data_IF_481191158715
#
_entry.id   IF_481191158715
#
_cell.length_a   1.000
_cell.length_b   1.000
_cell.length_c   1.000
_cell.angle_alpha   90.00
_cell.angle_beta   90.00
_cell.angle_gamma   90.00
#
_symmetry.space_group_name_H-M   'P 1'
#
loop_
_entity.id
_entity.type
_entity.pdbx_description
1 polymer ?
#
# COMPACT_ATOMS: atom_id res chain seq x y z
N UNK A 1 -15.94 11.77 -12.50
CA UNK A 1 -16.48 10.96 -11.06
C UNK A 1 -17.01 10.02 -10.70
N UNK A 2 -18.26 9.18 -11.47
CA UNK A 2 -18.57 7.70 -11.22
C UNK A 2 -17.59 7.06 -11.32
N UNK A 3 -16.42 6.82 -12.11
CA UNK A 3 -15.49 5.94 -12.65
C UNK A 3 -14.47 5.74 -11.11
N UNK A 4 -14.00 7.43 -10.90
CA UNK A 4 -13.54 7.67 -9.37
C UNK A 4 -13.79 6.76 -8.75
N UNK A 5 -15.12 7.19 -8.20
CA UNK A 5 -15.94 6.82 -7.22
C UNK A 5 -15.99 4.71 -6.77
N UNK A 6 -16.27 4.66 -8.38
CA UNK A 6 -16.39 3.06 -8.32
C UNK A 6 -14.31 2.68 -8.24
N UNK A 7 -14.10 3.25 -8.59
CA UNK A 7 -12.45 2.91 -8.56
C UNK A 7 -12.08 3.00 -6.95
N UNK A 8 -12.16 4.13 -6.54
CA UNK A 8 -11.79 4.31 -4.75
C UNK A 8 -12.69 3.26 -4.19
N UNK A 9 -13.81 2.90 -4.10
CA UNK A 9 -14.74 1.63 -3.79
C UNK A 9 -14.10 0.24 -3.90
N UNK A 10 -13.52 0.55 -5.25
CA UNK A 10 -12.92 -0.62 -5.81
C UNK A 10 -11.74 -0.89 -4.90
N UNK A 11 -10.95 -0.28 -4.67
CA UNK A 11 -9.76 0.22 -4.01
C UNK A 11 -9.73 -0.43 -2.76
N UNK A 12 -10.51 0.30 -1.50
CA UNK A 12 -10.49 0.31 -0.73
C UNK A 12 -11.64 -0.67 -0.45
N UNK A 13 -12.15 -1.35 -1.31
CA UNK A 13 -13.16 -2.62 -0.93
C UNK A 13 -12.17 -3.79 -1.49
N UNK A 14 -11.25 -3.79 -2.04
CA UNK A 14 -10.22 -5.41 -1.95
C UNK A 14 -9.67 -5.37 -1.05
N UNK A 15 -8.76 -4.36 0.38
CA UNK A 15 -8.84 -4.51 1.33
C UNK A 15 -9.47 -5.64 2.20
N UNK A 16 -10.99 -5.19 2.30
CA UNK A 16 -11.72 -5.69 3.14
C UNK A 16 -12.00 -7.48 2.30
N UNK A 17 -11.69 -6.99 1.29
CA UNK A 17 -12.01 -8.95 0.55
C UNK A 17 -11.43 -9.17 1.02
N UNK A 18 -9.67 -9.33 1.01
CA UNK A 18 -8.61 -9.70 1.61
C UNK A 18 -8.64 -10.21 3.09
N UNK A 19 -9.44 -9.03 3.66
CA UNK A 19 -9.76 -9.38 5.27
C UNK A 19 -10.14 -10.44 5.39
N UNK A 20 -12.06 -10.29 4.67
CA UNK A 20 -12.26 -11.53 4.26
C UNK A 20 -11.68 -12.61 4.77
N UNK A 21 -11.19 -13.16 3.38
CA UNK A 21 -10.28 -14.01 3.24
C UNK A 21 -9.53 -14.55 4.31
N UNK A 22 -9.10 -13.58 4.91
CA UNK A 22 -7.99 -13.57 5.69
C UNK A 22 -8.66 -14.38 7.43
N UNK A 23 -9.40 -13.97 7.40
CA UNK A 23 -10.96 -14.88 8.86
C UNK A 23 -10.88 -16.16 8.08
N UNK A 24 -11.24 -16.57 6.60
CA UNK A 24 -11.13 -17.89 6.56
C UNK A 24 -10.54 -19.27 7.04
N UNK A 25 -8.60 -18.20 7.30
CA UNK A 25 -7.38 -18.78 7.63
C UNK A 25 -7.23 -19.49 9.18
N UNK A 26 -7.71 -20.50 9.75
CA UNK A 26 -7.44 -20.91 10.89
C UNK A 26 -6.01 -20.13 11.42
N UNK A 27 -4.99 -20.51 10.52
CA UNK A 27 -3.43 -20.11 10.71
C UNK A 27 -3.08 -20.11 9.54
N UNK A 28 -2.55 -19.03 9.56
CA UNK A 28 -2.03 -18.37 8.27
C UNK A 28 -0.11 -18.65 8.70
N UNK A 29 0.72 -19.47 8.01
CA UNK A 29 1.81 -20.01 7.56
C UNK A 29 2.92 -19.04 7.98
N UNK A 30 3.76 -18.26 8.39
CA UNK A 30 4.75 -17.46 7.41
C UNK A 30 4.98 -17.58 6.81
N UNK A 31 5.71 -18.74 6.26
CA UNK A 31 6.16 -19.15 4.86
C UNK A 31 5.09 -18.50 4.01
N UNK A 32 3.67 -18.84 3.66
CA UNK A 32 2.39 -18.06 3.04
C UNK A 32 2.48 -16.79 3.01
N UNK A 33 2.45 -16.07 4.34
CA UNK A 33 2.93 -14.37 4.54
C UNK A 33 3.74 -14.16 3.77
N UNK A 34 4.87 -14.69 3.94
CA UNK A 34 5.99 -13.86 3.22
C UNK A 34 5.82 -14.23 1.41
N UNK A 35 5.57 -15.32 0.83
CA UNK A 35 5.24 -14.94 -0.19
C UNK A 35 3.84 -14.61 -1.02
N UNK A 36 2.80 -14.42 -0.23
CA UNK A 36 1.52 -13.59 -0.47
C UNK A 36 2.23 -12.24 -0.58
N UNK A 37 2.87 -11.49 0.21
CA UNK A 37 3.02 -10.29 0.70
C UNK A 37 4.25 -9.50 -0.47
N UNK A 38 5.32 -10.91 -0.68
CA UNK A 38 6.19 -10.29 -1.71
C UNK A 38 5.27 -9.99 -3.40
N UNK A 39 4.83 -11.25 -3.20
CA UNK A 39 3.73 -10.75 -4.22
C UNK A 39 3.07 -9.85 -4.66
N UNK A 40 2.46 -8.91 -4.08
CA UNK A 40 1.80 -8.00 -3.37
C UNK A 40 2.82 -6.76 -3.71
N UNK A 41 4.24 -6.96 -2.88
CA UNK A 41 5.19 -5.87 -3.14
C UNK A 41 5.77 -5.63 -4.64
N UNK A 42 5.44 -7.05 -5.12
CA UNK A 42 6.01 -7.08 -6.83
C UNK A 42 4.91 -6.54 -7.38
N UNK A 43 3.74 -6.41 -7.73
CA UNK A 43 2.14 -5.74 -7.92
C UNK A 43 2.82 -3.97 -7.83
N UNK A 44 3.14 -3.98 -7.03
CA UNK A 44 2.92 -2.24 -6.11
C UNK A 44 4.69 -1.64 -6.61
N UNK A 45 5.49 -2.61 -6.97
CA UNK A 45 6.90 -2.10 -7.33
C UNK A 45 6.47 -1.45 -8.69
N UNK A 46 6.11 -2.67 -9.87
CA UNK A 46 5.65 -2.27 -11.05
C UNK A 46 4.60 -1.04 -11.35
N UNK A 47 3.10 -1.12 -10.33
CA UNK A 47 2.42 0.10 -10.34
C UNK A 47 3.26 1.29 -10.44
N UNK A 48 4.43 1.36 -8.82
CA UNK A 48 4.34 2.87 -8.60
C UNK A 48 5.77 3.21 -10.18
N UNK A 49 6.71 2.45 -10.20
CA UNK A 49 7.48 2.80 -11.33
C UNK A 49 6.91 3.15 -12.48
N UNK A 50 6.04 2.19 -12.91
CA UNK A 50 5.28 2.10 -14.40
C UNK A 50 3.95 2.99 -14.76
N UNK A 51 3.55 3.06 -13.50
CA UNK A 51 2.13 3.46 -13.51
C UNK A 51 2.07 5.13 -13.00
N UNK A 52 3.08 5.27 -11.95
CA UNK A 52 3.46 6.49 -11.53
C UNK A 52 4.55 7.47 -11.95
N UNK A 53 5.86 6.64 -11.25
CA UNK A 53 6.98 7.55 -11.74
C UNK A 53 7.43 7.62 -13.29
N UNK A 54 7.37 6.71 -14.03
CA UNK A 54 7.70 7.06 -15.54
C UNK A 54 6.60 8.26 -16.44
N UNK A 55 5.00 8.10 -15.82
CA UNK A 55 4.27 9.17 -16.53
C UNK A 55 4.23 10.52 -15.85
N UNK A 56 5.05 10.28 -14.81
CA UNK A 56 4.96 11.35 -14.35
C UNK A 56 6.59 12.51 -15.12
N UNK A 57 7.49 11.69 -15.97
CA UNK A 57 8.08 12.05 -16.82
C UNK A 57 7.68 12.90 -18.45
N UNK A 58 6.49 12.30 -18.37
CA UNK A 58 5.86 12.47 -19.82
C UNK A 58 5.06 13.73 -19.76
N UNK A 59 4.21 14.46 -18.48
CA UNK A 59 3.50 15.41 -18.00
C UNK A 59 4.48 16.64 -17.78
N UNK A 60 4.60 17.60 -19.08
CA UNK A 60 5.38 18.28 -19.40
C UNK A 60 5.90 19.68 -18.59
N UNK A 61 6.90 19.52 -18.05
CA UNK A 61 7.14 20.41 -17.41
C UNK A 61 8.61 21.36 -18.07
N UNK A 62 8.98 22.16 -17.92
CA UNK A 62 10.70 22.70 -18.72
C UNK A 62 11.73 21.77 -17.72
N UNK A 63 11.68 21.15 -16.77
CA UNK A 63 12.42 20.50 -16.13
C UNK A 63 11.96 18.74 -15.70
N UNK A 64 11.19 17.84 -16.35
CA UNK A 64 10.24 17.04 -16.00
C UNK A 64 11.21 15.79 -14.99
N UNK A 65 12.41 15.58 -15.65
CA UNK A 65 13.24 14.80 -14.60
C UNK A 65 13.56 15.49 -12.90
N UNK A 66 13.64 16.54 -12.98
CA UNK A 66 13.96 17.32 -11.72
C UNK A 66 12.74 17.82 -10.90
N UNK A 67 11.65 17.40 -10.91
CA UNK A 67 10.41 17.33 -11.06
C UNK A 67 10.34 16.15 -10.20
N UNK A 68 10.43 15.61 -11.28
CA UNK A 68 10.11 13.70 -11.02
C UNK A 68 11.04 13.26 -9.77
N UNK A 69 12.35 13.44 -9.88
CA UNK A 69 12.66 13.35 -8.82
C UNK A 69 12.84 13.97 -7.52
N UNK A 70 12.53 15.33 -7.57
CA UNK A 70 12.17 15.86 -6.21
C UNK A 70 11.17 15.34 -5.72
N UNK A 71 10.00 14.75 -6.42
CA UNK A 71 9.00 14.20 -6.12
C UNK A 71 8.96 12.85 -5.49
N UNK A 72 9.69 11.89 -6.11
CA UNK A 72 10.06 10.83 -5.63
C UNK A 72 10.64 10.69 -4.05
N UNK A 73 11.89 11.97 -3.76
CA UNK A 73 12.39 12.44 -2.48
C UNK A 73 11.71 12.61 -1.41
N UNK A 74 10.57 13.90 -2.08
CA UNK A 74 9.50 14.20 -1.29
C UNK A 74 8.62 13.06 -0.68
N UNK A 75 8.18 12.01 -1.56
CA UNK A 75 7.83 11.26 -0.89
C UNK A 75 8.02 9.76 0.09
N UNK A 76 8.66 9.56 -0.59
CA UNK A 76 9.90 9.10 0.94
C UNK A 76 9.97 9.70 2.04
N UNK A 77 10.69 10.94 1.84
CA UNK A 77 10.98 11.97 3.07
C UNK A 77 9.67 11.79 3.95
N UNK A 78 8.70 12.04 3.22
CA UNK A 78 7.20 12.02 4.03
C UNK A 78 6.91 10.69 4.81
N UNK A 79 7.05 9.92 3.84
CA UNK A 79 6.62 8.67 4.95
C UNK A 79 7.44 8.36 6.46
N UNK A 80 9.18 8.38 5.72
CA UNK A 80 9.94 8.47 6.94
C UNK A 80 9.93 9.20 7.64
N UNK A 81 9.04 10.32 7.69
CA UNK A 81 8.58 11.39 8.93
C UNK A 81 7.81 10.88 9.74
N UNK A 82 6.04 10.32 8.97
CA UNK A 82 5.66 10.08 9.71
C UNK A 82 6.14 8.48 10.78
N UNK A 83 6.80 7.85 9.77
CA UNK A 83 6.67 6.47 10.49
C UNK A 83 8.32 7.23 11.86
N UNK A 84 8.93 7.78 11.73
CA UNK A 84 9.59 8.67 13.29
C UNK A 84 8.47 9.17 14.18
N UNK A 85 7.81 9.67 13.82
CA UNK A 85 5.95 9.96 14.43
C UNK A 85 5.85 8.73 15.31
N UNK A 86 5.40 7.85 14.62
CA UNK A 86 4.81 6.20 14.61
C UNK A 86 5.56 5.62 14.86
N UNK A 87 5.99 5.14 16.04
CA UNK A 87 6.61 3.84 16.41
C UNK A 87 6.07 2.50 15.81
N UNK A 88 7.30 2.21 14.99
CA UNK A 88 7.26 1.26 13.51
C UNK A 88 6.37 0.19 13.82
N UNK A 89 5.68 -0.86 13.37
CA UNK A 89 5.20 -2.59 13.69
C UNK A 89 5.95 -3.10 13.82
N UNK A 90 7.49 -3.50 13.70
CA UNK A 90 8.54 -4.19 13.91
C UNK A 90 8.39 -4.17 15.51
N UNK A 91 8.32 -3.05 16.40
CA UNK A 91 8.46 -3.42 17.80
C UNK A 91 7.72 -3.62 18.51
N UNK A 92 5.85 -3.81 17.23
CA UNK A 92 4.85 -4.37 18.24
C UNK A 92 5.07 -5.80 17.50
N UNK A 93 5.34 -6.38 16.73
CA UNK A 93 5.33 -7.96 15.99
C UNK A 93 6.66 -8.82 16.89
N UNK A 94 7.63 -7.95 17.14
CA UNK A 94 9.07 -8.34 17.33
C UNK A 94 8.88 -9.30 19.25
N UNK A 95 8.85 -10.43 19.00
CA UNK A 95 8.73 -11.03 19.85
C UNK A 95 9.73 -11.06 20.93
N UNK A 96 9.80 -9.36 21.49
CA UNK A 96 10.53 -9.36 22.46
C UNK A 96 9.79 -9.53 23.69
N UNK A 97 9.81 -10.81 24.73
CA UNK A 97 8.99 -11.19 25.21
C UNK A 97 9.61 -11.23 26.77
N UNK A 98 9.01 -10.06 27.31
CA UNK A 98 9.42 -9.34 28.25
C UNK A 98 7.56 -8.98 29.21
N UNK A 99 7.06 -10.12 29.80
CA UNK A 99 5.93 -10.25 30.43
C UNK A 99 5.80 -8.79 31.47
N UNK A 100 4.90 -7.61 30.50
CA UNK A 100 4.02 -7.44 32.02
C UNK A 100 2.29 -7.27 31.31
N UNK A 101 1.23 -7.88 31.73
CA UNK A 101 -0.03 -7.09 31.25
C UNK A 101 -0.42 -6.46 32.21
N UNK A 102 -0.20 -5.16 31.62
CA UNK A 102 -0.68 -3.86 31.64
C UNK A 102 -2.17 -3.74 30.16
N UNK A 103 -3.04 -3.86 30.25
CA UNK A 103 -4.18 -3.62 29.60
C UNK A 103 -4.01 -2.46 28.81
N UNK A 104 -3.65 -1.25 29.19
CA UNK A 104 -3.10 -0.12 28.95
C UNK A 104 -2.22 -0.08 27.57
N UNK A 105 -0.82 -0.52 28.01
CA UNK A 105 -0.06 -1.68 26.74
C UNK A 105 -0.46 -2.08 25.69
N UNK A 106 -1.50 -3.01 26.04
CA UNK A 106 -2.11 -4.10 24.68
C UNK A 106 -2.76 -2.87 24.01
N UNK A 107 -3.50 -1.86 24.42
CA UNK A 107 -4.43 -0.81 23.62
C UNK A 107 -3.54 -0.27 22.95
N UNK A 108 -2.18 0.44 23.80
CA UNK A 108 -1.12 1.34 22.59
C UNK A 108 -0.45 0.89 21.36
N UNK A 109 -0.57 -0.79 21.66
CA UNK A 109 0.19 -1.78 20.92
C UNK A 109 -0.97 -1.78 19.69
N UNK A 110 -2.02 -1.97 20.25
CA UNK A 110 -3.39 -2.56 18.79
C UNK A 110 -3.34 -0.87 17.80
N UNK A 111 -3.37 0.55 18.65
CA UNK A 111 -3.47 1.35 18.55
C UNK A 111 -2.08 1.97 17.01
N UNK A 112 -0.83 1.57 17.59
CA UNK A 112 0.41 1.48 16.73
C UNK A 112 0.45 0.99 15.57
N UNK A 113 -0.38 -0.26 15.78
CA UNK A 113 -0.31 -0.91 14.64
C UNK A 113 -1.52 -0.92 13.55
N UNK A 114 -3.17 -0.19 14.28
CA UNK A 114 -3.64 0.47 13.00
C UNK A 114 -3.60 1.75 12.50
N UNK A 115 -2.34 2.58 12.98
CA UNK A 115 -1.64 3.75 12.37
C UNK A 115 -0.93 3.61 11.33
N UNK A 116 -0.34 2.45 11.66
CA UNK A 116 0.98 1.79 10.84
C UNK A 116 0.27 1.08 9.73
N UNK A 117 -0.80 0.38 9.11
CA UNK A 117 -1.29 -0.14 8.31
C UNK A 117 -2.22 1.33 7.73
N UNK A 118 -2.34 2.41 8.53
CA UNK A 118 -3.31 3.64 7.95
C UNK A 118 -2.32 4.01 7.17
N UNK A 119 -1.22 4.23 7.43
CA UNK A 119 0.34 5.30 6.50
C UNK A 119 0.33 4.33 5.66
N UNK A 120 0.42 3.02 5.30
CA UNK A 120 0.48 2.52 3.97
C UNK A 120 -0.94 2.32 2.55
N UNK A 121 -1.98 2.60 3.45
CA UNK A 121 -2.84 2.29 2.79
C UNK A 121 -3.60 4.12 2.38
N UNK A 122 -3.32 5.04 2.67
CA UNK A 122 -3.63 6.54 2.45
C UNK A 122 -2.72 6.86 1.10
N UNK A 123 -1.28 6.72 0.77
CA UNK A 123 -0.59 6.13 -0.23
C UNK A 123 -0.89 6.12 -1.03
N UNK A 124 -1.04 4.64 -0.93
CA UNK A 124 -1.91 3.75 -2.03
C UNK A 124 -3.04 4.31 -2.28
N UNK A 125 -4.15 5.21 -1.85
CA UNK A 125 -5.61 5.78 -1.48
C UNK A 125 -4.97 6.51 -3.21
N UNK A 126 -4.13 7.78 -2.59
CA UNK A 126 -3.61 8.99 -3.12
C UNK A 126 -2.90 8.48 -4.75
N UNK A 127 -2.46 7.14 -4.60
CA UNK A 127 -1.86 6.79 -5.46
C UNK A 127 -2.70 6.79 -6.81
N UNK A 128 -4.02 5.58 -6.29
CA UNK A 128 -4.68 5.82 -7.26
C UNK A 128 -6.06 6.97 -7.54
N UNK A 129 -5.63 7.72 -6.80
CA UNK A 129 -6.63 8.93 -7.15
C UNK A 129 -6.06 10.01 -8.20
N UNK A 130 -4.24 10.40 -7.77
CA UNK A 130 -3.91 11.14 -8.16
C UNK A 130 -3.16 10.48 -10.28
N UNK A 131 -3.57 9.21 -10.48
CA UNK A 131 -3.40 8.69 -11.55
C UNK A 131 -4.74 8.98 -12.75
N UNK A 132 -5.54 9.64 -12.01
CA UNK A 132 -7.08 10.32 -12.86
C UNK A 132 -6.82 11.91 -13.21
N UNK A 133 -5.58 12.14 -12.64
CA UNK A 133 -5.35 13.43 -13.12
C UNK A 133 -4.84 13.36 -14.58
N UNK A 134 -4.60 12.09 -15.19
CA UNK A 134 -3.59 12.03 -16.64
C UNK A 134 -4.94 12.57 -17.76
N UNK A 135 -5.08 12.36 -18.63
CA UNK A 135 -6.53 12.20 -19.80
C UNK A 135 -6.50 11.06 -19.82
N UNK A 136 -5.19 9.89 -19.90
CA UNK A 136 -5.55 8.53 -20.03
C UNK A 136 -6.22 7.78 -19.00
N UNK A 137 -7.50 7.57 -19.19
CA UNK A 137 -8.37 6.87 -18.22
C UNK A 137 -8.14 5.51 -17.86
N UNK A 138 -7.77 5.01 -19.02
CA UNK A 138 -7.45 3.01 -18.64
C UNK A 138 -5.93 3.11 -17.85
N UNK A 139 -4.81 4.11 -18.15
CA UNK A 139 -3.77 3.89 -17.15
C UNK A 139 -4.52 3.81 -15.91
N UNK A 140 -5.00 4.95 -15.45
CA UNK A 140 -5.83 5.40 -14.04
C UNK A 140 -6.18 4.10 -14.37
N UNK A 141 -7.47 3.55 -14.49
CA UNK A 141 -7.89 1.93 -14.24
C UNK A 141 -7.04 1.13 -14.21
N UNK A 142 -5.63 1.15 -14.37
CA UNK A 142 -4.40 -0.11 -14.12
C UNK A 142 -3.84 -0.19 -13.47
N UNK A 143 -3.68 1.71 -12.98
CA UNK A 143 -2.43 1.40 -11.63
C UNK A 143 -3.52 1.35 -10.33
N UNK A 144 -4.46 1.67 -10.82
CA UNK A 144 -6.12 1.39 -9.83
C UNK A 144 -5.99 -0.14 -9.12
N UNK A 145 -6.04 -0.90 -10.51
CA UNK A 145 -6.48 -2.30 -10.54
C UNK A 145 -5.22 -3.22 -10.10
N UNK A 146 -3.87 -2.84 -10.20
CA UNK A 146 -2.68 -3.40 -9.79
C UNK A 146 -2.94 -2.86 -7.79
N UNK A 147 -3.33 -1.81 -7.56
CA UNK A 147 -3.77 -1.19 -5.94
C UNK A 147 -4.79 -2.10 -5.75
N UNK A 148 -5.75 -2.41 -6.08
CA UNK A 148 -6.52 -3.16 -5.72
C UNK A 148 -6.42 -4.75 -5.81
N UNK A 149 -5.42 -5.28 -6.36
CA UNK A 149 -4.93 -6.39 -6.63
C UNK A 149 -4.06 -6.77 -5.46
N UNK A 150 -2.91 -5.91 -5.37
CA UNK A 150 -2.51 -6.21 -3.80
C UNK A 150 -2.60 -5.87 -2.66
N UNK A 151 -3.79 -4.87 -2.65
CA UNK A 151 -4.52 -5.03 -1.52
C UNK A 151 -5.00 -6.31 -0.71
N UNK A 152 -5.73 -7.02 -1.57
CA UNK A 152 -6.21 -8.05 -1.20
C UNK A 152 -5.41 -9.56 -0.72
N UNK A 153 -4.33 -9.52 -0.94
CA UNK A 153 -3.22 -10.15 -0.07
C UNK A 153 -2.63 -9.18 0.56
N UNK A 154 -2.44 -8.65 0.98
CA UNK A 154 -1.87 -7.50 2.33
C UNK A 154 -3.07 -7.38 3.68
N UNK A 155 -4.55 -7.26 2.63
CA UNK A 155 -5.58 -7.56 3.84
C UNK A 155 -5.80 -8.88 4.14
N UNK A 156 -5.61 -9.68 3.74
CA UNK A 156 -5.96 -11.01 4.75
C UNK A 156 -4.63 -11.44 5.39
N UNK A 157 -2.94 -11.12 5.28
CA UNK A 157 -2.22 -11.10 5.86
C UNK A 157 -2.18 -10.63 7.21
N UNK A 158 -2.72 -9.39 7.11
CA UNK A 158 -2.79 -8.54 9.00
C UNK A 158 -3.96 -9.32 9.52
N UNK A 159 -4.79 -9.98 9.03
CA UNK A 159 -5.44 -10.64 9.90
C UNK A 159 -5.18 -11.51 11.24
N UNK A 160 -3.94 -12.57 10.97
CA UNK A 160 -3.70 -13.47 11.86
C UNK A 160 -2.81 -12.79 12.68
N UNK A 161 -2.38 -11.37 12.83
CA UNK A 161 -1.21 -10.93 13.42
C UNK A 161 -2.37 -10.63 14.74
N UNK A 162 -3.15 -9.61 14.22
CA UNK A 162 -4.48 -8.79 15.01
C UNK A 162 -4.83 -10.00 16.06
N UNK A 163 -5.28 -11.34 15.39
CA UNK A 163 -5.84 -12.40 16.30
C UNK A 163 -4.84 -12.83 17.26
N UNK A 164 -3.80 -13.05 17.16
CA UNK A 164 -3.02 -13.46 17.90
C UNK A 164 -2.37 -12.49 19.06
N UNK A 165 -3.01 -11.61 18.64
CA UNK A 165 -2.67 -10.12 19.64
C UNK A 165 -3.75 -10.31 20.48
N UNK A 166 -4.72 -11.15 20.41
CA UNK A 166 -5.79 -11.11 21.40
C UNK A 166 -6.85 -10.58 21.07
N UNK A 167 -7.30 -9.98 19.58
CA UNK A 167 -8.29 -8.99 19.02
C UNK A 167 -9.31 -9.90 18.92
N UNK A 168 -10.44 -9.45 19.17
CA UNK A 168 -11.55 -10.16 18.55
C UNK A 168 -12.16 -10.08 17.31
N UNK A 169 -12.67 -11.04 16.67
CA UNK A 169 -12.83 -10.63 15.29
C UNK A 169 -13.51 -9.44 14.61
N UNK A 170 -14.63 -8.82 15.29
CA UNK A 170 -15.49 -8.05 15.25
C UNK A 170 -14.41 -6.69 15.11
N UNK A 171 -13.55 -7.01 15.89
CA UNK A 171 -12.68 -5.66 15.99
C UNK A 171 -11.72 -5.88 14.93
N UNK A 172 -10.74 -7.00 14.78
CA UNK A 172 -10.31 -7.16 13.76
C UNK A 172 -10.96 -6.62 12.44
N UNK A 173 -12.26 -7.20 12.20
CA UNK A 173 -12.56 -6.66 10.89
C UNK A 173 -13.16 -5.17 10.59
N UNK A 174 -13.43 -4.25 12.09
CA UNK A 174 -14.07 -2.73 11.75
C UNK A 174 -12.35 -2.50 11.63
N UNK A 175 -11.52 -2.70 12.19
CA UNK A 175 -9.87 -1.98 11.42
C UNK A 175 -9.84 -2.29 10.13
N UNK A 176 -10.00 -3.29 9.34
CA UNK A 176 -9.96 -3.60 8.01
C UNK A 176 -10.67 -2.92 7.49
N UNK A 177 -11.78 -2.85 8.13
CA UNK A 177 -12.76 -2.08 6.87
C UNK A 177 -12.57 -0.24 7.35
N UNK A 178 -11.74 0.01 8.52
CA UNK A 178 -11.49 1.22 8.44
C UNK A 178 -10.28 1.60 7.48
N UNK A 179 -9.36 0.80 7.43
CA UNK A 179 -7.96 0.84 6.65
C UNK A 179 -8.56 1.08 5.21
N UNK A 180 -9.73 0.30 4.48
CA UNK A 180 -10.12 0.40 3.01
C UNK A 180 -10.53 1.60 3.35
N UNK A 181 -11.53 2.26 3.98
CA UNK A 181 -11.82 3.86 4.33
C UNK A 181 -10.90 5.13 4.09
N UNK A 182 -9.81 4.25 4.54
CA UNK A 182 -8.76 5.38 4.73
C UNK A 182 -7.88 5.32 2.94
N UNK A 183 -8.33 4.60 2.28
CA UNK A 183 -7.87 4.40 1.09
C UNK A 183 -9.32 4.87 0.07
N UNK A 184 -10.20 4.87 0.22
CA UNK A 184 -11.39 5.25 -0.49
C UNK A 184 -10.64 6.99 -0.24
N UNK A 185 -10.83 7.28 1.26
CA UNK A 185 -10.43 9.06 1.47
C UNK A 185 -9.33 9.49 0.46
N UNK A 186 -7.90 8.71 0.79
CA UNK A 186 -6.95 8.26 -0.03
C UNK A 186 -6.96 8.95 -1.56
N UNK A 187 -8.33 8.31 -2.07
CA UNK A 187 -8.25 8.39 -3.34
C UNK A 187 -9.01 9.59 -4.15
N UNK A 188 -9.90 10.12 -3.11
CA UNK A 188 -10.34 10.71 -3.27
C UNK A 188 -10.00 12.44 -3.18
N UNK A 189 -8.89 12.49 -2.21
CA UNK A 189 -7.95 13.21 -1.66
C UNK A 189 -6.88 13.44 -3.03
N UNK A 190 -6.24 12.32 -3.61
CA UNK A 190 -5.39 12.70 -4.63
C UNK A 190 -6.47 13.35 -6.00
N UNK A 191 -7.24 12.46 -6.47
CA UNK A 191 -7.97 13.15 -7.28
C UNK A 191 -8.48 14.44 -6.94
N UNK A 192 -8.81 14.59 -6.08
CA UNK A 192 -9.34 16.58 -5.61
C UNK A 192 -7.93 17.40 -6.16
N UNK A 193 -7.03 16.67 -5.59
CA UNK A 193 -5.34 17.64 -5.80
C UNK A 193 -5.23 17.70 -7.08
N UNK A 194 -4.98 16.86 -7.98
CA UNK A 194 -4.43 16.91 -9.44
C UNK A 194 -5.63 17.85 -10.31
N UNK A 195 -7.43 17.98 -9.81
CA UNK A 195 -7.61 18.81 -10.15
C UNK A 195 -7.82 20.01 -9.87
N UNK A 196 -7.42 20.36 -9.26
CA UNK A 196 -7.32 22.01 -8.67
C UNK A 196 -6.09 22.47 -9.72
N UNK A 197 -5.30 21.70 -10.06
CA UNK A 197 -3.95 22.64 -11.12
C UNK A 197 -3.29 21.07 -11.62
N UNK A 198 -3.80 21.20 -12.91
CA UNK A 198 -2.84 20.03 -13.83
C UNK A 198 -1.12 20.23 -13.72
N UNK A 199 -0.66 21.78 -13.61
CA UNK A 199 0.59 21.37 -13.21
C UNK A 199 1.22 21.26 -11.89
N UNK A 200 0.36 20.22 -11.38
CA UNK A 200 0.51 19.66 -9.79
C UNK A 200 0.67 18.11 -10.30
N UNK A 201 0.61 18.21 -11.28
CA UNK A 201 0.12 16.28 -12.12
C UNK A 201 1.64 15.92 -11.68
N UNK A 202 2.55 16.09 -12.07
CA UNK A 202 3.76 15.28 -12.20
C UNK A 202 4.58 15.33 -11.02
N UNK A 203 4.85 16.79 -10.01
CA UNK A 203 5.11 16.24 -8.89
C UNK A 203 4.07 15.08 -7.62
N UNK A 204 2.75 15.28 -8.16
CA UNK A 204 1.52 14.17 -7.73
C UNK A 204 1.96 13.16 -8.02
N UNK A 205 2.25 12.64 -9.15
CA UNK A 205 2.45 11.03 -9.29
C UNK A 205 4.04 10.72 -8.83
N UNK A 206 4.98 11.52 -9.18
CA UNK A 206 6.15 11.21 -8.32
C UNK A 206 6.10 11.16 -6.72
N UNK A 207 5.68 11.74 -6.26
CA UNK A 207 5.56 11.81 -4.77
C UNK A 207 4.99 10.58 -4.78
N UNK A 208 3.65 10.27 -5.19
CA UNK A 208 2.94 8.75 -4.36
C UNK A 208 3.95 7.45 -5.33
N UNK A 209 4.32 7.85 -6.38
CA UNK A 209 5.28 6.84 -6.47
C UNK A 209 6.87 6.71 -5.61
N UNK A 210 6.78 7.58 -4.86
CA UNK A 210 7.87 7.60 -4.29
C UNK A 210 7.83 7.13 -2.64
N UNK A 211 6.18 7.33 -2.16
CA UNK A 211 5.72 7.15 -1.15
C UNK A 211 6.04 5.35 -0.98
N UNK A 212 5.48 4.76 -2.28
CA UNK A 212 5.36 3.63 -2.44
C UNK A 212 6.47 2.44 -2.46
N UNK A 213 7.62 3.09 -3.38
CA UNK A 213 8.86 2.62 -3.11
C UNK A 213 9.21 2.84 -2.30
N UNK A 214 9.46 3.71 -1.02
CA UNK A 214 9.82 3.95 0.58
C UNK A 214 9.12 2.67 0.81
N UNK A 215 7.91 2.31 1.33
CA UNK A 215 7.11 1.45 2.00
C UNK A 215 7.85 0.01 1.48
N UNK A 216 7.83 -0.29 -0.09
CA UNK A 216 8.98 -1.54 -0.49
C UNK A 216 9.94 -1.77 0.01
N UNK A 217 10.77 -0.71 -0.14
CA UNK A 217 12.33 -0.89 0.10
C UNK A 217 12.36 -0.88 1.86
N UNK A 218 11.81 -0.17 2.87
CA UNK A 218 12.39 -0.17 3.89
C UNK A 218 11.02 -1.01 4.85
N UNK A 219 10.29 -1.67 4.29
CA UNK A 219 9.42 -2.59 5.18
C UNK A 219 8.98 -3.77 4.47
N UNK A 220 8.50 -3.68 3.60
CA UNK A 220 7.69 -5.07 2.47
C UNK A 220 8.98 -6.33 1.83
N UNK A 221 10.16 -5.43 1.35
CA UNK A 221 11.32 -6.59 1.45
C UNK A 221 11.87 -7.19 2.75
N UNK A 222 12.10 -6.28 3.30
CA UNK A 222 12.47 -7.00 4.66
C UNK A 222 11.82 -7.79 5.15
N UNK A 223 10.81 -7.33 5.38
CA UNK A 223 9.62 -8.08 6.46
C UNK A 223 9.44 -9.85 5.75
N UNK A 224 9.40 -9.70 4.17
CA UNK A 224 9.20 -10.52 3.33
C UNK A 224 10.48 -11.46 3.67
N UNK A 225 11.91 -11.08 4.15
CA UNK A 225 12.69 -11.89 3.68
C UNK A 225 13.47 -12.41 5.25
N UNK A 226 12.24 -12.22 6.15
CA UNK A 226 12.84 -12.27 7.69
C UNK A 226 12.59 -13.48 7.90
N UNK A 227 12.23 -14.13 7.82
CA UNK A 227 11.29 -15.68 7.84
C UNK A 227 11.90 -16.84 7.36
N UNK A 228 12.97 -17.07 6.78
CA UNK A 228 13.80 -18.52 6.11
C UNK A 228 13.09 -18.83 4.69
N UNK A 229 12.10 -17.59 4.14
CA UNK A 229 11.48 -17.97 2.68
C UNK A 229 12.43 -17.16 1.87
N UNK A 230 13.22 -17.27 1.90
CA UNK A 230 13.59 -15.65 0.64
C UNK A 230 13.50 -15.78 -0.74
N UNK A 231 13.96 -17.14 -1.01
CA UNK A 231 14.33 -17.80 -2.38
C UNK A 231 12.40 -17.59 -2.79
N UNK A 232 11.89 -18.26 -2.16
CA UNK A 232 10.58 -17.91 -2.81
C UNK A 232 9.69 -16.73 -2.13
N UNK A 233 9.90 -15.84 -1.42
CA UNK A 233 9.91 -14.66 -1.45
C UNK A 233 10.37 -13.68 -2.44
N UNK A 234 11.26 -13.65 -2.88
CA UNK A 234 11.80 -13.29 -4.45
C UNK A 234 11.02 -13.72 -5.46
N UNK A 235 11.19 -14.57 -5.66
CA UNK A 235 10.42 -15.51 -7.07
C UNK A 235 8.84 -14.78 -7.14
N UNK A 236 7.99 -14.67 -5.85
CA UNK A 236 6.85 -14.41 -5.51
C UNK A 236 6.80 -12.47 -6.02
N UNK A 237 7.64 -12.17 -5.76
CA UNK A 237 7.64 -10.61 -5.84
C UNK A 237 8.21 -10.53 -7.59
N UNK A 238 9.05 -10.95 -7.88
CA UNK A 238 8.83 -11.04 -9.39
C UNK A 238 7.91 -11.16 -10.09
N UNK A 239 7.39 -12.29 -9.76
CA UNK A 239 5.97 -12.90 -10.12
C UNK A 239 5.04 -11.75 -10.30
N UNK A 240 4.66 -11.05 -8.93
CA UNK A 240 4.01 -9.87 -9.11
C UNK A 240 4.37 -8.76 -9.78
N UNK A 241 5.04 -8.05 -9.81
CA UNK A 241 6.23 -7.80 -10.86
C UNK A 241 5.51 -7.91 -12.26
N UNK A 242 5.73 -8.83 -13.03
CA UNK A 242 5.55 -9.26 -14.08
C UNK A 242 3.89 -9.27 -14.38
N UNK A 243 3.56 -10.06 -13.59
CA UNK A 243 1.95 -9.82 -13.90
C UNK A 243 1.69 -8.45 -13.62
N UNK A 244 1.89 -7.43 -13.03
CA UNK A 244 1.21 -6.16 -13.35
C UNK A 244 2.23 -5.78 -14.73
N UNK A 245 3.53 -5.50 -14.89
CA UNK A 245 3.62 -5.41 -15.88
C UNK A 245 3.34 -5.57 -17.54
N UNK A 246 2.49 -6.98 -17.57
CA UNK A 246 1.83 -7.60 -18.37
C UNK A 246 0.28 -7.19 -18.72
N UNK A 247 -0.41 -6.37 -17.04
CA UNK A 247 -1.48 -5.91 -17.13
C UNK A 247 -1.45 -4.16 -17.90
N UNK A 248 -0.22 -3.80 -17.64
CA UNK A 248 0.20 -2.52 -17.98
C UNK A 248 0.32 -2.62 -19.31
N UNK A 249 1.34 -3.55 -20.20
CA UNK A 249 1.21 -3.93 -21.87
C UNK A 249 -0.07 -4.26 -22.51
N UNK A 250 -1.01 -4.94 -21.55
CA UNK A 250 -2.55 -5.00 -22.26
C UNK A 250 -3.69 -4.11 -22.06
N UNK A 251 -3.30 -3.45 -21.61
CA UNK A 251 -4.41 -2.13 -20.99
C UNK A 251 -3.85 -1.03 -21.51
N UNK A 252 -2.46 -0.50 -20.91
CA UNK A 252 -2.07 0.15 -21.36
C UNK A 252 -1.39 0.83 -22.76
#
# INVERSE_FOLDING_TARGET
>A
MKVVLLTAFGVGGASVIGAIFGFLFKKISHKFSDIVLSFAAGVMLAASVIGLILPSLEYGNRFPLLVTIIGVFCGALCVNLIDKIVPHLHRLTGVDQESHPDKTAQLNKILLFVIAIAIHNLPEGIAAGVSFGSENTVQAITVAGGIALQNIPEGMVIIAPMIAAGMSRGRTFMIALATGIVEVLGTLIGYFAVNISTSVLPFALAFAGGTMLYVISDEMIPETHAHGAERGATYALLVGFCLMLGFDFILG
#
